data_IF_797986091220
#
_entry.id   IF_797986091220
#
_cell.length_a   1.000
_cell.length_b   1.000
_cell.length_c   1.000
_cell.angle_alpha   90.00
_cell.angle_beta   90.00
_cell.angle_gamma   90.00
#
_symmetry.space_group_name_H-M   'P 1'
#
loop_
_entity.id
_entity.type
_entity.pdbx_description
1 polymer ?
#
# COMPACT_ATOMS: atom_id res chain seq x y z
N UNK A 1 5.14 -12.59 20.24
CA UNK A 1 4.45 -13.79 19.36
C UNK A 1 4.22 -12.95 17.88
N UNK A 2 4.48 -13.13 17.29
CA UNK A 2 3.96 -12.57 15.65
C UNK A 2 2.86 -12.24 15.48
N UNK A 3 1.67 -12.88 16.38
CA UNK A 3 0.49 -12.21 16.02
C UNK A 3 0.00 -10.89 17.09
N UNK A 4 -0.68 -10.10 16.73
CA UNK A 4 -1.23 -9.02 17.61
C UNK A 4 -2.23 -9.78 18.75
N UNK A 5 -2.48 -8.30 20.08
CA UNK A 5 -2.88 -9.75 20.78
C UNK A 5 -4.57 -10.10 21.34
N UNK A 6 -5.38 -9.47 19.88
CA UNK A 6 -6.57 -10.02 19.35
C UNK A 6 -6.54 -11.29 19.11
N UNK A 7 -5.19 -12.19 18.32
CA UNK A 7 -5.26 -13.32 18.17
C UNK A 7 -4.46 -14.22 18.76
N UNK A 8 -4.00 -13.54 20.22
CA UNK A 8 -3.14 -14.41 21.18
C UNK A 8 -4.12 -14.92 22.52
N UNK A 9 -5.84 -14.53 22.10
CA UNK A 9 -6.36 -15.19 23.31
C UNK A 9 -7.21 -14.11 24.02
N UNK A 10 -6.34 -12.88 23.65
CA UNK A 10 -6.94 -11.59 24.32
C UNK A 10 -8.18 -11.15 23.93
N UNK A 11 -9.15 -10.55 25.10
CA UNK A 11 -10.10 -9.91 24.74
C UNK A 11 -9.73 -8.64 23.70
N UNK A 12 -11.06 -8.29 23.18
CA UNK A 12 -10.73 -6.96 22.31
C UNK A 12 -12.49 -6.59 22.03
N UNK A 13 -12.68 -4.83 22.02
CA UNK A 13 -13.88 -4.66 21.93
C UNK A 13 -14.32 -4.45 20.26
N UNK A 14 -13.10 -4.69 19.50
CA UNK A 14 -13.58 -4.39 18.02
C UNK A 14 -13.31 -5.79 17.05
N UNK A 15 -12.92 -7.06 17.38
CA UNK A 15 -12.66 -8.61 16.85
C UNK A 15 -14.38 -9.43 17.27
N UNK A 16 -15.31 -9.08 16.60
CA UNK A 16 -16.21 -10.04 16.11
C UNK A 16 -16.03 -11.47 15.86
N UNK A 17 -16.50 -12.54 16.23
CA UNK A 17 -16.49 -13.63 15.45
C UNK A 17 -16.58 -14.16 13.94
N UNK A 18 -17.12 -13.12 13.30
CA UNK A 18 -16.65 -12.80 11.65
C UNK A 18 -15.76 -12.16 11.37
N UNK A 19 -15.43 -11.28 11.57
CA UNK A 19 -13.73 -10.84 11.42
C UNK A 19 -12.71 -11.17 12.09
N UNK A 20 -12.73 -12.21 12.98
CA UNK A 20 -11.80 -13.76 13.25
C UNK A 20 -12.01 -14.88 12.20
N UNK A 21 -13.43 -14.91 11.86
CA UNK A 21 -13.49 -16.11 10.35
C UNK A 21 -12.70 -15.59 9.24
N UNK A 22 -13.21 -14.04 8.93
CA UNK A 22 -12.61 -13.39 8.03
C UNK A 22 -10.80 -13.07 8.15
N UNK A 23 -10.38 -13.33 8.97
CA UNK A 23 -8.73 -13.47 9.49
C UNK A 23 -8.07 -14.80 8.98
N UNK A 24 -9.01 -15.65 9.58
CA UNK A 24 -8.28 -17.03 9.41
C UNK A 24 -8.56 -17.17 7.56
N UNK A 25 -9.38 -16.91 6.93
CA UNK A 25 -9.60 -16.94 5.72
C UNK A 25 -8.44 -16.18 4.74
N UNK A 26 -8.27 -15.32 5.33
CA UNK A 26 -7.44 -14.13 4.97
C UNK A 26 -5.69 -14.98 4.99
N UNK A 27 -5.45 -15.66 6.08
CA UNK A 27 -4.21 -16.16 6.45
C UNK A 27 -4.19 -17.48 5.71
N UNK A 28 -5.42 -18.59 5.48
CA UNK A 28 -5.37 -19.34 4.58
C UNK A 28 -4.82 -19.17 3.01
N UNK A 29 -5.35 -18.81 2.60
CA UNK A 29 -5.51 -17.86 1.61
C UNK A 29 -3.67 -17.57 0.79
N UNK A 30 -3.20 -16.45 1.90
CA UNK A 30 -2.00 -16.09 2.29
C UNK A 30 -0.70 -16.71 2.44
N UNK A 31 -1.02 -17.92 3.10
CA UNK A 31 -0.21 -19.06 3.64
C UNK A 31 0.32 -19.88 2.45
N UNK A 32 -0.90 -20.01 1.80
CA UNK A 32 -0.36 -21.21 0.35
C UNK A 32 -0.11 -20.23 -0.63
N UNK A 33 -0.31 -19.59 -0.90
CA UNK A 33 -0.01 -18.46 -2.42
C UNK A 33 0.91 -17.67 -2.41
N UNK A 34 1.23 -16.99 -1.32
CA UNK A 34 2.14 -15.65 -1.21
C UNK A 34 3.72 -15.99 -0.16
N UNK A 35 3.07 -16.67 1.25
CA UNK A 35 4.15 -16.64 1.95
C UNK A 35 5.04 -17.55 2.16
N UNK A 36 5.32 -18.77 1.24
CA UNK A 36 6.37 -19.86 1.33
C UNK A 36 7.28 -19.05 0.26
N UNK A 37 6.94 -18.33 -0.62
CA UNK A 37 7.34 -18.35 -2.08
C UNK A 37 8.02 -16.62 -1.48
N UNK A 38 7.92 -15.91 -0.78
CA UNK A 38 7.60 -14.28 -0.76
C UNK A 38 9.64 -13.93 -0.69
N UNK A 39 9.65 -14.55 -0.44
CA UNK A 39 11.43 -14.18 0.37
C UNK A 39 12.37 -14.99 -1.08
N UNK A 40 12.30 -15.82 -2.13
CA UNK A 40 12.69 -16.26 -3.16
C UNK A 40 12.43 -15.04 -4.60
N UNK A 41 10.67 -14.74 -4.31
CA UNK A 41 10.01 -13.31 -5.08
C UNK A 41 11.30 -12.29 -4.65
N UNK A 42 11.02 -12.06 -3.64
CA UNK A 42 12.04 -10.62 -3.51
C UNK A 42 13.43 -10.89 -3.88
N UNK A 43 14.10 -11.81 -3.49
CA UNK A 43 15.89 -11.99 -4.19
C UNK A 43 15.63 -11.87 -5.57
N UNK A 44 15.12 -12.80 -6.13
CA UNK A 44 14.99 -12.78 -7.83
C UNK A 44 14.15 -11.05 -8.19
N UNK A 45 13.92 -10.12 -7.60
CA UNK A 45 13.23 -8.70 -7.59
C UNK A 45 12.01 -9.28 -8.24
N UNK A 46 11.20 -10.07 -8.66
CA UNK A 46 10.18 -10.56 -9.11
C UNK A 46 9.06 -11.63 -8.62
N UNK A 47 7.82 -11.12 -9.16
CA UNK A 47 6.93 -12.38 -8.69
C UNK A 47 6.54 -13.08 -9.93
N UNK A 48 5.75 -14.18 -9.98
CA UNK A 48 5.42 -15.19 -10.98
C UNK A 48 4.29 -14.36 -11.39
N UNK A 49 3.55 -14.20 -12.78
CA UNK A 49 2.14 -13.40 -13.50
C UNK A 49 1.31 -14.30 -13.28
N UNK A 50 1.35 -15.85 -12.39
CA UNK A 50 0.03 -16.28 -12.30
C UNK A 50 -0.27 -16.04 -10.71
N UNK A 51 0.84 -15.43 -9.92
CA UNK A 51 0.25 -14.94 -8.56
C UNK A 51 -0.81 -13.73 -8.88
N UNK A 52 -0.52 -12.65 -9.64
CA UNK A 52 -1.91 -11.84 -10.00
C UNK A 52 -3.26 -12.46 -10.40
N UNK A 53 -2.57 -13.13 -11.13
CA UNK A 53 -4.45 -14.26 -11.67
C UNK A 53 -4.86 -14.81 -10.72
N UNK A 54 -4.47 -15.37 -9.64
CA UNK A 54 -4.79 -15.79 -8.57
C UNK A 54 -5.11 -15.49 -7.78
N UNK A 55 -4.61 -14.21 -6.89
CA UNK A 55 -5.24 -13.24 -6.31
C UNK A 55 -7.03 -12.77 -7.18
N UNK A 56 -6.71 -12.49 -8.26
CA UNK A 56 -8.14 -11.87 -9.33
C UNK A 56 -9.63 -12.95 -9.54
N UNK A 57 -8.79 -14.16 -9.93
CA UNK A 57 -9.56 -15.36 -9.93
C UNK A 57 -10.63 -15.60 -8.35
N UNK A 58 -9.63 -15.35 -7.20
CA UNK A 58 -10.17 -15.05 -5.94
C UNK A 58 -10.90 -14.16 -5.11
N UNK A 59 -11.06 -12.86 -6.19
CA UNK A 59 -10.94 -11.59 -5.85
C UNK A 59 -10.44 -10.69 -4.28
N UNK A 60 -9.17 -11.64 -4.54
CA UNK A 60 -8.23 -10.95 -3.33
C UNK A 60 -7.49 -10.11 -3.74
N UNK A 61 -7.91 -8.99 -4.79
CA UNK A 61 -7.22 -8.11 -5.27
C UNK A 61 -8.34 -6.62 -4.55
N UNK A 62 -9.72 -6.83 -4.18
CA UNK A 62 -10.47 -6.31 -3.70
C UNK A 62 -10.40 -5.75 -2.33
N UNK A 63 -10.39 -6.01 -1.57
CA UNK A 63 -9.87 -6.03 0.33
C UNK A 63 -9.29 -5.06 0.38
N UNK A 64 -8.25 -4.47 -1.07
CA UNK A 64 -7.18 -3.32 -0.88
C UNK A 64 -7.99 -2.59 -1.33
N UNK A 65 -9.21 -1.96 -1.90
CA UNK A 65 -9.72 -0.71 -2.18
C UNK A 65 -10.05 -0.06 -1.29
N UNK A 66 -11.04 0.98 -1.28
CA UNK A 66 -10.65 1.67 -0.13
C UNK A 66 -12.24 1.29 0.58
N UNK A 67 -11.90 1.30 2.23
CA UNK A 67 -13.45 0.97 2.35
C UNK A 67 -14.40 2.23 2.46
N UNK A 68 -15.96 2.55 2.71
CA UNK A 68 -16.39 1.01 2.41
C UNK A 68 -16.05 1.19 0.94
N UNK A 69 -16.64 -0.67 0.21
CA UNK A 69 -16.27 -0.89 -0.92
C UNK A 69 -16.94 -0.47 -1.69
N UNK A 70 -16.94 -0.13 -2.86
CA UNK A 70 -18.08 0.60 -4.62
C UNK A 70 -19.07 -0.97 -4.55
N UNK A 71 -19.55 -1.15 -3.69
CA UNK A 71 -20.99 -2.15 -3.89
C UNK A 71 -21.61 -2.15 -4.86
N UNK A 72 -21.71 -0.85 -5.83
CA UNK A 72 -23.02 -1.02 -7.21
C UNK A 72 -21.94 -1.76 -7.78
N UNK A 73 -20.67 -1.43 -8.00
CA UNK A 73 -19.86 -1.78 -9.15
C UNK A 73 -19.23 -2.79 -9.40
N UNK A 74 -18.77 -3.35 -7.86
CA UNK A 74 -18.91 -4.79 -8.06
C UNK A 74 -19.44 -5.34 -7.75
N UNK A 75 -20.50 -5.38 -7.59
CA UNK A 75 -21.99 -6.30 -8.13
C UNK A 75 -22.67 -6.50 -9.60
N UNK A 76 -22.39 -5.05 -10.12
CA UNK A 76 -21.99 -4.91 -11.83
C UNK A 76 -21.05 -5.69 -12.25
N UNK A 77 -20.23 -6.00 -11.99
CA UNK A 77 -18.87 -6.70 -12.15
C UNK A 77 -18.97 -8.10 -11.70
N UNK A 78 -19.90 -8.72 -11.23
CA UNK A 78 -20.47 -10.61 -10.88
C UNK A 78 -19.86 -10.63 -9.47
N UNK A 79 -19.27 -9.64 -8.72
CA UNK A 79 -18.67 -10.07 -7.19
C UNK A 79 -19.27 -9.59 -6.15
N UNK A 80 -19.82 -10.55 -5.52
CA UNK A 80 -20.64 -10.56 -4.53
C UNK A 80 -20.38 -10.24 -3.23
N UNK A 81 -19.30 -11.69 -3.00
CA UNK A 81 -18.37 -12.07 -1.84
C UNK A 81 -16.82 -11.70 -2.32
N UNK A 82 -16.03 -11.96 -1.37
CA UNK A 82 -14.81 -12.64 -1.44
C UNK A 82 -14.31 -14.03 -0.75
N UNK A 83 -14.06 -14.75 -0.84
CA UNK A 83 -13.77 -15.97 -0.71
C UNK A 83 -14.90 -16.90 0.18
N UNK A 84 -16.62 -16.22 -0.39
CA UNK A 84 -17.40 -17.25 0.41
C UNK A 84 -17.62 -16.54 1.74
N UNK A 85 -16.37 -15.41 2.30
CA UNK A 85 -16.43 -14.87 3.71
C UNK A 85 -16.86 -13.63 4.36
N UNK A 86 -16.91 -12.93 3.51
CA UNK A 86 -17.82 -11.67 3.83
C UNK A 86 -18.32 -10.90 1.98
N UNK A 87 -19.63 -10.41 2.39
CA UNK A 87 -20.60 -10.04 1.09
C UNK A 87 -19.81 -8.90 1.17
N UNK A 88 -19.23 -8.21 -0.31
CA UNK A 88 -19.09 -6.52 -0.58
C UNK A 88 -19.43 -5.59 0.30
N UNK A 89 -21.08 -5.83 0.52
CA UNK A 89 -21.75 -5.00 1.62
C UNK A 89 -21.41 -4.27 2.73
N UNK A 90 -20.97 -5.71 3.30
CA UNK A 90 -20.69 -5.83 5.11
C UNK A 90 -18.89 -5.80 5.26
N UNK A 91 -18.28 -5.29 3.72
CA UNK A 91 -16.69 -5.08 3.98
C UNK A 91 -16.33 -3.90 4.86
N UNK A 92 -15.83 -3.59 6.04
CA UNK A 92 -15.63 -2.67 6.57
C UNK A 92 -14.20 -2.17 6.78
N UNK A 93 -13.94 -1.37 7.38
CA UNK A 93 -12.28 -0.74 7.69
C UNK A 93 -11.67 -1.70 8.50
N UNK A 94 -12.41 -2.76 9.37
CA UNK A 94 -11.92 -3.63 10.10
C UNK A 94 -11.48 -5.38 9.40
N UNK A 95 -12.25 -5.21 8.01
CA UNK A 95 -11.64 -5.69 7.22
C UNK A 95 -10.54 -5.50 6.22
N UNK A 96 -10.71 -4.63 6.03
CA UNK A 96 -9.05 -4.05 5.53
C UNK A 96 -8.05 -3.81 6.23
N UNK A 97 -8.12 -4.37 7.54
CA UNK A 97 -7.15 -3.76 8.47
C UNK A 97 -6.74 -5.18 8.60
N UNK A 98 -7.40 -6.13 8.49
CA UNK A 98 -7.04 -7.26 9.07
C UNK A 98 -6.50 -8.10 7.65
N UNK A 99 -6.95 -7.51 6.33
CA UNK A 99 -6.41 -7.92 4.94
C UNK A 99 -4.94 -7.60 4.98
N UNK A 100 -4.60 -6.32 5.35
CA UNK A 100 -3.31 -5.40 5.42
C UNK A 100 -2.16 -6.40 6.30
N UNK A 101 -3.12 -6.24 7.45
CA UNK A 101 -1.59 -7.45 8.15
C UNK A 101 -1.45 -8.49 7.61
N UNK A 102 -2.27 -9.03 7.62
CA UNK A 102 -2.22 -10.68 6.92
C UNK A 102 -1.65 -10.52 5.49
N UNK A 103 -1.48 -9.87 4.62
CA UNK A 103 -0.65 -9.68 3.78
C UNK A 103 0.90 -9.20 3.67
N UNK A 104 1.29 -8.88 4.99
CA UNK A 104 2.82 -8.56 5.23
C UNK A 104 3.15 -9.46 6.55
N UNK A 105 2.61 -10.86 6.60
CA UNK A 105 2.50 -11.73 7.79
C UNK A 105 3.90 -12.28 7.82
N UNK A 106 4.92 -12.20 6.56
CA UNK A 106 6.06 -12.72 6.47
C UNK A 106 6.88 -11.38 6.49
N UNK A 107 6.63 -10.74 6.90
CA UNK A 107 7.53 -9.33 7.16
C UNK A 107 7.93 -8.10 5.92
N UNK A 108 7.45 -9.13 4.27
CA UNK A 108 7.71 -8.64 3.56
C UNK A 108 6.78 -7.72 2.98
N UNK A 109 7.24 -6.55 2.00
CA UNK A 109 6.27 -6.06 1.44
C UNK A 109 6.22 -5.72 0.03
N UNK A 110 7.10 -6.52 -0.85
CA UNK A 110 7.34 -6.15 -2.21
C UNK A 110 6.47 -6.95 -2.90
N UNK A 111 6.62 -8.37 -2.65
CA UNK A 111 5.79 -8.93 -3.31
C UNK A 111 4.31 -8.91 -3.58
N UNK A 112 3.33 -8.57 -2.18
CA UNK A 112 2.40 -8.05 -2.25
C UNK A 112 1.74 -6.79 -2.97
N UNK A 113 3.06 -5.58 -2.87
CA UNK A 113 2.94 -4.86 -3.88
C UNK A 113 3.26 -4.31 -4.93
N UNK A 114 3.69 -5.46 -5.50
CA UNK A 114 3.56 -5.86 -6.96
C UNK A 114 2.25 -6.89 -7.77
N UNK A 115 1.25 -6.72 -7.04
CA UNK A 115 -0.03 -6.97 -6.84
C UNK A 115 -1.07 -6.43 -6.73
N UNK A 116 -0.69 -5.30 -5.41
CA UNK A 116 -2.26 -4.90 -4.96
C UNK A 116 -1.99 -3.20 -4.80
N UNK A 117 -1.44 -2.60 -4.98
CA UNK A 117 -0.56 -1.37 -5.02
C UNK A 117 -1.40 -0.75 -5.66
N UNK A 118 -1.99 -0.88 -7.42
CA UNK A 118 -2.52 -0.48 -8.29
C UNK A 118 -3.70 -0.38 -8.15
N UNK A 119 -4.32 -1.31 -7.66
CA UNK A 119 -5.69 -0.94 -7.08
C UNK A 119 -5.88 -0.51 -6.12
N UNK A 120 -5.15 -0.54 -5.15
CA UNK A 120 -5.19 -0.21 -4.10
C UNK A 120 -5.36 1.90 -3.94
N UNK A 121 -4.77 2.16 -4.95
CA UNK A 121 -4.22 4.10 -4.86
C UNK A 121 -4.34 4.40 -6.43
N UNK A 122 -4.41 3.03 -7.58
CA UNK A 122 -4.34 3.99 -8.60
C UNK A 122 -6.01 3.67 -9.27
N UNK A 123 -6.26 2.68 -8.60
CA UNK A 123 -8.10 2.58 -9.16
C UNK A 123 -9.19 3.52 -8.77
N UNK A 124 -9.02 4.11 -7.04
CA UNK A 124 -10.21 4.71 -6.55
C UNK A 124 -10.41 6.19 -7.15
N UNK A 125 -9.72 6.32 -7.28
CA UNK A 125 -9.36 8.40 -7.95
C UNK A 125 -10.43 7.65 -9.59
N UNK A 126 -10.76 6.80 -10.13
CA UNK A 126 -11.65 6.28 -10.93
C UNK A 126 -13.18 6.01 -11.11
N UNK A 127 -12.79 5.27 -9.25
CA UNK A 127 -14.13 4.49 -8.73
C UNK A 127 -14.87 5.66 -8.26
N UNK A 128 -13.98 7.03 -7.52
CA UNK A 128 -14.45 8.27 -7.08
C UNK A 128 -14.71 9.23 -7.86
N UNK A 129 -14.56 9.81 -8.71
CA UNK A 129 -14.58 10.70 -9.42
C UNK A 129 -14.62 10.62 -10.90
N UNK A 130 -14.46 8.97 -11.71
CA UNK A 130 -14.67 8.96 -12.60
C UNK A 130 -16.33 9.37 -13.57
N UNK A 131 -16.38 9.80 -14.61
CA UNK A 131 -17.89 9.60 -15.14
C UNK A 131 -18.14 8.33 -15.47
N UNK A 132 -19.62 7.98 -15.30
CA UNK A 132 -19.94 6.86 -15.71
C UNK A 132 -19.38 6.06 -16.57
N UNK A 133 -19.36 6.80 -17.83
CA UNK A 133 -18.71 6.11 -18.81
C UNK A 133 -17.13 5.71 -18.79
N UNK A 134 -16.54 6.42 -18.29
CA UNK A 134 -15.32 6.20 -17.37
C UNK A 134 -15.05 5.00 -16.84
N UNK A 135 -16.15 5.01 -15.88
CA UNK A 135 -16.06 3.45 -14.78
C UNK A 135 -16.90 2.48 -15.74
N UNK A 136 -17.79 2.18 -15.94
CA UNK A 136 -18.18 1.52 -17.39
C UNK A 136 -17.05 0.83 -18.22
N UNK A 137 -15.99 1.82 -18.67
CA UNK A 137 -14.91 1.21 -19.54
C UNK A 137 -13.74 0.47 -18.65
N UNK A 138 -13.19 0.67 -17.87
CA UNK A 138 -12.32 0.53 -17.07
C UNK A 138 -12.78 -0.32 -15.25
N UNK A 139 -13.26 -0.06 -14.81
CA UNK A 139 -13.82 -0.80 -13.47
C UNK A 139 -13.93 -2.21 -13.90
N UNK A 140 -14.53 -2.86 -14.89
CA UNK A 140 -14.89 -4.34 -14.78
C UNK A 140 -13.78 -5.12 -14.90
N UNK A 141 -13.25 -4.54 -15.81
CA UNK A 141 -11.89 -5.52 -15.94
C UNK A 141 -10.53 -5.05 -15.05
N UNK A 142 -10.51 -4.16 -14.35
CA UNK A 142 -9.65 -4.00 -13.41
C UNK A 142 -10.00 -4.49 -11.91
N UNK A 143 -12.02 -4.74 -11.62
CA UNK A 143 -11.72 -5.58 -10.58
C UNK A 143 -11.97 -7.07 -10.81
N UNK A 144 -12.08 -7.87 -11.85
CA UNK A 144 -11.48 -9.12 -12.63
C UNK A 144 -10.17 -9.64 -12.87
N UNK A 145 -9.32 -8.53 -12.96
CA UNK A 145 -7.69 -8.24 -13.07
C UNK A 145 -7.65 -9.15 -14.29
N UNK A 146 -7.97 -8.50 -15.39
CA UNK A 146 -7.88 -8.48 -16.43
C UNK A 146 -6.88 -7.38 -17.25
N UNK A 147 -7.10 -6.29 -16.25
CA UNK A 147 -6.00 -4.71 -16.54
C UNK A 147 -5.64 -4.59 -14.81
N UNK A 148 -4.25 -3.92 -15.24
CA UNK A 148 -3.44 -3.49 -14.08
C UNK A 148 -3.53 -1.60 -14.49
N UNK A 149 -3.89 -1.36 -12.69
CA UNK A 149 -3.47 0.18 -12.94
C UNK A 149 -2.22 0.51 -12.20
N UNK A 150 -1.76 1.38 -12.09
CA UNK A 150 -1.02 2.16 -11.21
C UNK A 150 -1.10 3.49 -10.76
N UNK A 151 -0.71 4.46 -9.75
CA UNK A 151 -0.72 5.61 -9.45
C UNK A 151 0.67 6.56 -10.66
N UNK A 152 0.18 7.27 -10.96
CA UNK A 152 1.92 7.90 -11.29
C UNK A 152 1.46 9.59 -11.25
N UNK A 153 2.16 10.11 -10.01
CA UNK A 153 2.20 11.50 -9.37
C UNK A 153 3.88 12.04 -9.79
N UNK A 154 4.42 11.37 -8.76
CA UNK A 154 6.09 11.43 -8.28
C UNK A 154 6.68 11.56 -10.09
N UNK A 155 7.17 13.06 -9.89
CA UNK A 155 8.24 13.22 -11.19
C UNK A 155 10.04 13.53 -10.45
N UNK A 156 10.85 13.26 -10.79
CA UNK A 156 12.18 13.78 -10.64
C UNK A 156 12.33 14.74 -9.77
N UNK A 157 11.69 16.01 -10.00
CA UNK A 157 12.14 16.99 -9.23
C UNK A 157 10.85 17.33 -8.69
N UNK A 158 9.72 17.09 -8.63
CA UNK A 158 8.57 16.88 -7.70
C UNK A 158 8.20 15.50 -6.78
N UNK A 159 8.33 15.22 -5.49
CA UNK A 159 8.06 14.58 -4.64
C UNK A 159 6.78 14.95 -3.59
N UNK A 160 7.63 15.44 -2.79
CA UNK A 160 6.69 16.01 -1.47
C UNK A 160 6.07 17.35 -2.16
N UNK A 161 6.51 18.13 -3.09
CA UNK A 161 5.82 19.77 -3.88
C UNK A 161 5.09 18.91 -5.29
N UNK A 162 4.24 17.93 -4.97
CA UNK A 162 2.97 17.41 -5.87
C UNK A 162 2.49 18.54 -6.60
N UNK A 163 2.08 19.90 -6.45
CA UNK A 163 1.94 21.18 -6.94
C UNK A 163 2.79 21.88 -8.42
N UNK A 164 3.93 21.44 -8.19
CA UNK A 164 5.02 22.21 -9.01
C UNK A 164 5.50 20.63 -10.07
N UNK A 165 4.72 19.86 -10.22
CA UNK A 165 4.87 18.60 -11.18
C UNK A 165 4.76 19.27 -12.26
N UNK A 166 5.27 18.39 -13.41
CA UNK A 166 5.79 19.18 -14.34
C UNK A 166 5.22 18.23 -15.77
N UNK A 167 5.32 17.45 -16.07
CA UNK A 167 4.52 16.29 -16.84
C UNK A 167 2.97 17.19 -17.44
N UNK A 168 2.72 17.60 -18.29
CA UNK A 168 1.97 18.28 -19.47
C UNK A 168 1.31 17.61 -20.15
N UNK A 169 -0.52 18.00 -20.18
CA UNK A 169 -1.41 17.54 -21.04
C UNK A 169 -1.82 18.62 -21.83
N UNK A 170 -1.84 18.56 -22.98
CA UNK A 170 -2.56 19.68 -23.95
C UNK A 170 -3.42 19.11 -24.96
N UNK A 171 -4.65 19.95 -24.66
CA UNK A 171 -5.64 19.49 -26.06
C UNK A 171 -5.46 19.47 -27.11
N UNK A 172 -5.11 18.66 -28.07
CA UNK A 172 -4.96 18.62 -29.41
C UNK A 172 -5.53 19.70 -30.24
N UNK A 173 -5.54 19.68 -31.51
CA UNK A 173 -6.25 21.15 -32.42
C UNK A 173 -7.88 20.83 -32.63
N UNK A 174 -8.24 19.74 -32.81
CA UNK A 174 -9.02 19.38 -32.83
C UNK A 174 -10.45 18.74 -31.60
N UNK A 175 -9.68 19.16 -30.17
CA UNK A 175 -10.08 18.77 -28.82
C UNK A 175 -10.60 17.59 -28.47
N UNK A 176 -10.35 16.47 -29.19
CA UNK A 176 -10.73 15.30 -28.85
C UNK A 176 -9.44 14.44 -27.79
N UNK A 177 -8.39 14.50 -27.96
CA UNK A 177 -7.79 13.85 -27.14
C UNK A 177 -6.71 15.05 -26.46
N UNK A 178 -5.76 14.62 -25.32
CA UNK A 178 -5.15 15.33 -24.71
C UNK A 178 -3.55 14.26 -25.20
N UNK A 179 -2.62 15.51 -25.37
CA UNK A 179 -1.65 15.51 -26.27
C UNK A 179 -0.17 15.60 -24.41
N UNK A 180 0.29 14.30 -24.21
CA UNK A 180 1.10 13.97 -22.86
C UNK A 180 2.58 14.38 -23.33
N UNK A 181 3.50 14.80 -22.13
CA UNK A 181 4.62 14.94 -22.27
C UNK A 181 5.27 15.32 -20.52
N UNK A 182 6.16 13.99 -20.44
CA UNK A 182 7.11 14.77 -19.31
C UNK A 182 7.69 12.69 -18.71
N UNK A 183 7.75 13.40 -17.17
CA UNK A 183 8.44 11.83 -16.81
C UNK A 183 7.69 11.71 -15.69
N UNK A 184 7.50 10.22 -14.92
CA UNK A 184 7.16 9.95 -13.68
C UNK A 184 8.65 9.06 -13.28
N UNK A 185 8.22 9.21 -11.59
CA UNK A 185 9.17 8.03 -11.24
C UNK A 185 8.88 7.91 -9.74
N UNK A 186 9.50 6.56 -9.44
CA UNK A 186 9.17 5.72 -8.49
C UNK A 186 7.75 5.58 -8.64
N UNK A 187 7.50 4.59 -9.89
CA UNK A 187 5.97 4.51 -9.71
C UNK A 187 6.37 3.00 -9.66
N UNK A 188 5.09 2.96 -8.61
CA UNK A 188 5.12 0.92 -7.90
C UNK A 188 4.20 0.33 -8.81
N UNK A 189 4.37 -1.00 -9.05
CA UNK A 189 3.75 -2.07 -9.94
C UNK A 189 3.63 -1.54 -11.73
N UNK A 190 4.40 -0.28 -12.00
CA UNK A 190 4.11 0.17 -13.20
C UNK A 190 4.58 -1.01 -14.20
N UNK A 191 5.57 -1.48 -14.35
CA UNK A 191 6.03 -2.69 -15.03
C UNK A 191 5.40 -3.65 -15.70
N UNK A 192 4.23 -3.43 -14.87
CA UNK A 192 2.90 -4.77 -15.41
C UNK A 192 1.94 -3.86 -15.88
N UNK A 193 1.84 -2.77 -15.35
CA UNK A 193 0.49 -1.72 -15.59
C UNK A 193 0.60 -1.58 -17.08
N UNK A 194 -0.74 -1.95 -17.23
CA UNK A 194 -1.72 -1.29 -18.25
C UNK A 194 -2.09 -0.05 -18.59
N UNK A 195 -2.80 1.04 -17.28
CA UNK A 195 -3.10 2.12 -16.96
C UNK A 195 -2.25 3.24 -15.95
N UNK A 196 -2.10 4.24 -16.02
CA UNK A 196 -2.18 4.94 -14.61
C UNK A 196 -3.23 6.09 -14.27
N UNK A 197 -3.36 6.28 -13.13
CA UNK A 197 -4.35 7.12 -12.97
C UNK A 197 -3.20 8.44 -12.97
N UNK A 198 -2.82 9.11 -13.42
CA UNK A 198 -1.73 10.03 -13.76
C UNK A 198 -2.11 11.35 -13.52
N UNK A 199 -1.27 12.27 -12.10
CA UNK A 199 -1.38 13.35 -12.20
C UNK A 199 -0.32 14.16 -14.03
N UNK A 200 -1.07 15.45 -14.75
CA UNK A 200 -0.96 15.93 -15.55
C UNK A 200 -1.36 17.57 -15.13
N UNK A 201 -0.68 18.45 -15.60
CA UNK A 201 -0.47 19.71 -15.69
C UNK A 201 -1.54 20.45 -17.07
N UNK A 202 -2.88 19.92 -16.75
CA UNK A 202 -3.43 20.74 -18.03
C UNK A 202 -3.81 22.46 -18.26
N UNK A 203 -4.02 22.97 -16.71
CA UNK A 203 -3.46 24.36 -16.68
C UNK A 203 -2.43 25.01 -16.38
N UNK A 204 -2.69 26.51 -15.23
CA UNK A 204 -1.52 27.53 -15.20
C UNK A 204 -0.48 26.38 -14.14
N UNK A 205 -0.01 27.27 -13.44
CA UNK A 205 0.68 26.88 -12.02
C UNK A 205 0.13 26.26 -11.02
N UNK A 206 0.80 26.13 -10.21
CA UNK A 206 0.63 25.76 -9.18
C UNK A 206 -0.59 24.20 -8.80
N UNK A 207 -1.41 24.00 -7.84
CA UNK A 207 -2.22 22.97 -7.76
C UNK A 207 -3.49 22.72 -7.85
N UNK A 208 -3.73 24.36 -8.73
CA UNK A 208 -4.85 24.21 -9.99
C UNK A 208 -5.04 23.91 -11.27
N UNK A 209 -3.51 23.61 -11.30
CA UNK A 209 -3.32 23.34 -12.87
C UNK A 209 -3.19 21.86 -13.17
N UNK A 210 -3.71 21.68 -12.39
CA UNK A 210 -3.48 20.03 -11.95
C UNK A 210 -5.18 18.79 -12.61
N UNK A 211 -4.69 17.71 -13.26
CA UNK A 211 -5.52 16.97 -13.52
C UNK A 211 -5.41 15.61 -13.66
N UNK A 212 -6.38 14.98 -12.81
CA UNK A 212 -6.28 13.60 -12.49
C UNK A 212 -6.57 12.33 -14.62
N UNK A 213 -5.90 12.32 -14.81
CA UNK A 213 -6.10 10.96 -16.38
C UNK A 213 -5.74 9.62 -16.42
N UNK A 214 -6.70 8.89 -17.12
CA UNK A 214 -6.73 7.91 -17.13
C UNK A 214 -5.42 7.46 -18.29
N UNK A 215 -4.16 6.98 -18.25
CA UNK A 215 -3.02 7.37 -18.96
C UNK A 215 -2.78 5.81 -19.23
N UNK A 216 -2.59 5.01 -20.75
CA UNK A 216 -2.69 3.91 -21.27
C UNK A 216 -0.79 4.01 -20.89
N UNK A 217 -0.21 2.57 -20.86
CA UNK A 217 0.83 2.46 -20.51
C UNK A 217 1.75 1.33 -21.50
N UNK A 218 1.33 0.27 -21.17
CA UNK A 218 1.70 -1.09 -21.59
C UNK A 218 2.02 -1.16 -23.08
N UNK A 219 2.77 -1.32 -23.58
CA UNK A 219 3.20 -1.44 -25.21
C UNK A 219 2.18 -0.27 -26.12
N UNK A 220 2.10 1.25 -25.26
CA UNK A 220 1.43 2.34 -25.74
C UNK A 220 2.71 3.38 -26.83
N UNK A 221 2.16 3.84 -27.75
CA UNK A 221 2.96 4.55 -28.65
C UNK A 221 3.36 5.75 -27.87
N UNK A 222 4.97 6.25 -27.45
CA UNK A 222 5.10 7.65 -26.92
C UNK A 222 5.57 6.98 -25.33
N UNK A 223 5.10 5.83 -24.88
CA UNK A 223 5.68 5.40 -23.45
C UNK A 223 6.88 4.43 -22.94
N UNK A 224 7.56 5.09 -22.96
CA UNK A 224 8.86 4.11 -22.47
C UNK A 224 9.29 4.48 -20.96
N UNK A 225 9.25 3.23 -20.55
CA UNK A 225 9.74 2.31 -19.30
C UNK A 225 10.63 1.79 -18.95
N UNK A 226 11.35 2.15 -17.59
CA UNK A 226 12.63 1.59 -17.28
C UNK A 226 12.44 1.30 -15.77
N UNK A 227 12.86 -0.08 -15.26
CA UNK A 227 12.64 -0.49 -13.83
C UNK A 227 13.67 0.54 -12.98
N UNK A 228 13.26 0.67 -11.76
CA UNK A 228 14.61 1.09 -11.15
C UNK A 228 15.28 0.10 -10.26
N UNK A 229 16.21 0.36 -9.75
CA UNK A 229 16.59 -0.41 -8.73
C UNK A 229 16.36 -0.13 -7.31
N UNK A 230 15.94 -0.80 -6.60
CA UNK A 230 15.60 -0.10 -5.04
C UNK A 230 16.34 -0.72 -3.67
N UNK A 231 16.44 -0.17 -2.84
CA UNK A 231 16.83 -0.94 -1.79
C UNK A 231 15.91 -1.75 -0.60
N UNK A 232 14.75 -1.25 -0.92
CA UNK A 232 13.27 -2.50 -0.45
C UNK A 232 12.44 -2.15 -1.39
N UNK A 233 11.69 -3.66 -1.20
CA UNK A 233 10.19 -3.66 -2.20
C UNK A 233 11.08 -3.82 -3.29
N UNK A 234 11.68 -4.69 -3.56
CA UNK A 234 12.69 -5.07 -5.29
C UNK A 234 11.82 -5.92 -5.74
N UNK A 235 10.72 -6.53 -5.30
CA UNK A 235 9.83 -7.28 -6.22
C UNK A 235 8.75 -6.12 -6.87
N UNK A 236 8.57 -5.38 -6.10
CA UNK A 236 7.24 -4.27 -6.53
C UNK A 236 7.29 -4.21 -7.47
N UNK A 237 8.31 -3.66 -8.56
CA UNK A 237 8.48 -3.10 -9.42
C UNK A 237 8.26 -1.48 -10.20
N UNK A 238 9.21 -1.09 -9.29
CA UNK A 238 9.38 0.53 -8.98
C UNK A 238 9.76 0.59 -10.49
N UNK A 239 9.35 1.64 -11.28
CA UNK A 239 9.18 1.83 -12.78
C UNK A 239 9.65 3.74 -12.40
N UNK A 240 10.49 4.03 -13.76
CA UNK A 240 10.23 5.38 -14.31
C UNK A 240 9.62 5.30 -15.64
N UNK A 241 8.85 6.31 -16.07
CA UNK A 241 8.04 6.46 -16.95
C UNK A 241 8.75 7.65 -18.02
N UNK A 242 9.00 7.67 -19.05
CA UNK A 242 8.99 8.66 -19.96
C UNK A 242 7.57 8.44 -21.05
N UNK A 243 7.17 9.84 -21.55
CA UNK A 243 6.50 10.04 -21.77
C UNK A 243 6.41 11.02 -23.22
N UNK A 244 6.36 10.60 -24.40
CA UNK A 244 6.53 11.57 -25.67
C UNK A 244 5.20 11.41 -26.80
N UNK A 245 4.90 12.68 -26.88
CA UNK A 245 3.60 13.07 -27.77
C UNK A 245 2.50 11.96 -27.40
N UNK A 246 2.59 11.40 -25.71
CA UNK A 246 0.77 10.33 -25.87
C UNK A 246 -0.16 10.96 -25.83
N UNK A 247 -1.12 9.97 -27.01
CA UNK A 247 -2.46 10.91 -27.15
C UNK A 247 -3.36 10.06 -26.45
N UNK A 248 -4.07 10.88 -25.50
CA UNK A 248 -5.39 10.23 -24.42
C UNK A 248 -6.25 10.82 -24.92
N UNK A 249 -7.43 9.59 -24.92
CA UNK A 249 -8.82 10.85 -25.51
C UNK A 249 -9.34 11.62 -24.27
N UNK A 250 -9.65 12.89 -24.37
CA UNK A 250 -10.39 13.62 -23.60
C UNK A 250 -11.54 13.16 -22.15
N UNK A 251 -12.33 11.94 -23.01
CA UNK A 251 -13.02 11.18 -21.87
C UNK A 251 -11.85 10.55 -20.98
N UNK A 252 -11.04 10.05 -20.79
CA UNK A 252 -10.43 9.63 -19.76
C UNK A 252 -9.59 10.85 -18.45
N UNK A 253 -10.87 12.22 -18.67
CA UNK A 253 -10.23 12.53 -17.63
C UNK A 253 -10.75 12.03 -16.47
N UNK A 254 -10.57 12.11 -15.59
CA UNK A 254 -10.81 11.72 -14.16
C UNK A 254 -11.21 13.11 -13.37
N UNK A 255 -12.77 13.42 -13.12
CA UNK A 255 -13.29 14.17 -12.96
C UNK A 255 -13.47 15.31 -13.76
N UNK A 256 -12.79 16.46 -13.43
CA UNK A 256 -13.08 17.68 -13.66
C UNK A 256 -11.56 18.34 -13.95
N UNK A 257 -11.28 19.27 -14.86
CA UNK A 257 -10.12 19.66 -15.52
C UNK A 257 -9.95 20.79 -14.06
N UNK A 258 -8.46 20.77 -14.00
CA UNK A 258 -7.68 21.46 -12.66
C UNK A 258 -8.18 21.00 -11.32
N UNK A 259 -8.59 20.06 -10.99
CA UNK A 259 -9.56 19.44 -9.46
C UNK A 259 -8.25 18.56 -9.36
N UNK A 260 -7.01 18.23 -9.90
CA UNK A 260 -6.36 16.71 -9.75
C UNK A 260 -5.73 16.62 -8.64
N UNK A 261 -5.35 17.87 -8.20
CA UNK A 261 -4.57 18.32 -6.82
C UNK A 261 -5.69 17.47 -5.02
N UNK A 262 -6.94 18.08 -5.39
CA UNK A 262 -8.23 17.67 -5.03
C UNK A 262 -8.34 15.77 -4.70
N UNK A 263 -8.34 15.37 -5.91
CA UNK A 263 -8.48 14.14 -6.10
C UNK A 263 -7.32 13.18 -5.40
N UNK A 264 -6.25 13.42 -5.59
CA UNK A 264 -4.62 13.10 -5.61
C UNK A 264 -5.12 13.34 -3.44
N UNK A 265 -5.32 14.34 -3.13
CA UNK A 265 -5.21 14.45 -1.48
C UNK A 265 -6.26 13.69 -0.87
N UNK A 266 -6.99 13.55 -1.38
CA UNK A 266 -8.46 12.57 -1.17
C UNK A 266 -7.83 11.17 -1.11
N UNK A 267 -6.74 10.79 -1.81
CA UNK A 267 -7.05 9.52 -1.91
C UNK A 267 -5.79 9.27 -0.90
N UNK A 268 -4.94 9.90 -0.95
CA UNK A 268 -3.80 9.73 0.44
C UNK A 268 -4.08 9.23 1.52
N UNK A 269 -5.34 9.59 2.59
CA UNK A 269 -5.99 8.87 3.63
C UNK A 269 -5.62 7.77 3.40
N UNK A 270 -6.28 6.96 2.84
CA UNK A 270 -6.47 5.26 2.57
C UNK A 270 -5.08 4.80 2.49
N UNK A 271 -4.51 5.77 1.56
CA UNK A 271 -2.88 5.27 1.46
C UNK A 271 -2.02 5.02 2.65
N UNK A 272 -1.94 6.26 3.84
CA UNK A 272 -1.44 6.29 4.83
C UNK A 272 -1.86 5.29 5.54
N UNK A 273 -2.96 4.81 5.56
CA UNK A 273 -3.24 3.99 6.98
C UNK A 273 -3.24 2.38 6.43
N UNK A 274 -2.94 1.93 5.24
CA UNK A 274 -2.60 1.05 4.60
C UNK A 274 -1.23 0.70 5.09
N UNK A 275 -0.05 1.74 4.81
CA UNK A 275 1.00 1.65 4.92
C UNK A 275 1.11 1.53 6.00
N UNK A 276 0.51 2.61 7.66
CA UNK A 276 0.35 2.20 9.11
C UNK A 276 0.32 0.94 9.45
N UNK A 277 -0.80 0.29 8.98
CA UNK A 277 -0.95 -1.08 9.24
C UNK A 277 0.10 -1.92 8.87
N UNK A 278 0.58 -1.75 7.72
CA UNK A 278 1.95 -2.73 7.11
C UNK A 278 2.90 -2.78 8.12
N UNK A 279 3.56 -1.28 7.92
CA UNK A 279 4.75 -0.94 8.61
C UNK A 279 4.47 -1.60 10.15
N UNK A 280 3.50 -1.43 11.00
CA UNK A 280 3.18 -1.99 11.91
C UNK A 280 3.46 -3.68 12.18
N UNK A 281 3.14 -4.12 11.23
CA UNK A 281 2.60 -5.61 10.92
C UNK A 281 4.61 -5.75 10.84
N UNK A 282 5.44 -5.07 9.85
CA UNK A 282 6.73 -5.46 9.84
C UNK A 282 7.27 -5.20 11.12
N UNK A 283 7.29 -4.15 12.07
CA UNK A 283 7.79 -4.26 13.14
C UNK A 283 7.44 -5.61 14.33
N UNK A 284 6.41 -5.87 14.04
CA UNK A 284 5.92 -6.82 14.98
C UNK A 284 6.87 -8.60 14.27
N UNK A 285 7.12 -8.42 13.04
CA UNK A 285 7.46 -10.07 12.36
C UNK A 285 9.12 -9.40 13.11
N UNK A 286 9.50 -8.61 12.83
CA UNK A 286 11.26 -7.89 13.37
C UNK A 286 11.39 -8.63 14.51
N UNK A 287 10.49 -7.55 15.44
CA UNK A 287 10.45 -7.71 17.25
C UNK A 287 10.12 -8.98 17.95
N UNK A 288 9.41 -10.07 17.19
CA UNK A 288 8.90 -11.24 17.39
C UNK A 288 10.13 -12.34 16.89
N UNK A 289 10.77 -11.97 15.72
CA UNK A 289 11.67 -12.83 15.70
C UNK A 289 13.16 -12.57 16.47
N UNK A 290 13.32 -11.22 17.20
CA UNK A 290 14.47 -11.27 18.25
C UNK A 290 13.53 -12.11 19.38
N UNK A 291 13.10 -11.53 19.37
CA UNK A 291 12.28 -12.41 20.86
C UNK A 291 12.64 -14.36 20.83
N UNK A 292 11.96 -14.57 19.61
CA UNK A 292 12.25 -15.98 19.05
C UNK A 292 13.83 -16.96 19.59
N UNK A 293 14.87 -15.80 19.05
CA UNK A 293 15.89 -16.22 18.72
C UNK A 293 16.40 -15.50 20.16
N UNK A 294 15.83 -14.55 20.98
CA UNK A 294 16.73 -14.61 22.48
C UNK A 294 16.13 -16.09 23.50
N UNK A 295 15.06 -16.39 22.89
CA UNK A 295 14.59 -17.36 24.13
C UNK A 295 15.85 -19.08 23.87
N UNK A 296 16.06 -19.10 22.01
CA UNK A 296 17.03 -20.23 21.91
C UNK A 296 18.47 -19.86 21.64
N UNK A 297 19.11 -18.62 21.70
CA UNK A 297 20.23 -18.24 21.67
C UNK A 297 20.97 -18.28 22.69
N UNK A 298 22.28 -18.92 23.29
CA UNK A 298 22.82 -19.02 24.51
C UNK A 298 24.10 -18.21 24.39
N UNK A 299 24.35 -17.65 25.18
CA UNK A 299 25.77 -16.66 25.44
C UNK A 299 25.50 -16.70 26.83
N UNK A 300 27.18 -16.92 27.13
CA UNK A 300 27.52 -16.84 28.60
C UNK A 300 26.90 -17.52 29.84
N UNK A 301 26.39 -18.63 28.98
CA UNK A 301 26.32 -19.74 30.30
C UNK A 301 24.86 -19.86 30.46
N UNK A 302 24.01 -19.10 29.93
CA UNK A 302 22.57 -18.61 29.52
C UNK A 302 22.20 -18.21 28.53
N UNK A 303 20.46 -18.33 28.05
CA UNK A 303 19.79 -17.84 26.87
C UNK A 303 19.70 -16.30 27.15
N UNK A 304 19.82 -15.48 25.78
CA UNK A 304 20.00 -13.97 25.83
C UNK A 304 18.97 -13.42 26.86
N UNK A 305 17.99 -13.96 26.77
CA UNK A 305 16.45 -13.66 27.40
C UNK A 305 17.00 -13.90 28.69
N UNK A 306 18.08 -14.13 29.45
CA UNK A 306 18.14 -13.99 30.64
C UNK A 306 18.80 -12.89 30.95
N UNK A 307 19.21 -12.02 30.21
CA UNK A 307 19.91 -11.01 30.63
C UNK A 307 19.07 -9.46 30.43
N UNK A 308 18.98 -9.33 31.63
CA UNK A 308 18.05 -7.98 31.59
C UNK A 308 18.48 -7.06 30.72
N UNK A 309 19.62 -6.45 30.18
CA UNK A 309 19.80 -5.78 29.47
C UNK A 309 18.98 -6.04 27.73
N UNK A 310 18.90 -7.11 27.47
CA UNK A 310 18.06 -7.84 26.53
C UNK A 310 16.62 -7.87 26.40
N UNK A 311 15.75 -7.93 28.08
CA UNK A 311 14.80 -7.87 28.44
C UNK A 311 14.38 -6.06 28.34
N UNK A 312 15.06 -5.43 28.90
CA UNK A 312 14.60 -3.83 28.72
C UNK A 312 15.00 -3.69 27.50
N UNK A 313 15.58 -3.84 26.26
CA UNK A 313 15.19 -3.71 24.83
C UNK A 313 14.08 -4.54 24.12
N UNK A 314 13.65 -5.48 24.43
CA UNK A 314 12.75 -6.13 24.02
C UNK A 314 11.45 -4.99 24.59
N UNK A 315 11.34 -5.04 25.81
CA UNK A 315 10.18 -4.58 26.61
C UNK A 315 9.78 -3.19 26.16
N UNK A 316 11.21 -2.16 25.73
CA UNK A 316 10.77 -0.76 25.08
C UNK A 316 10.37 -0.68 23.63
N UNK A 317 10.83 -1.57 22.80
CA UNK A 317 10.49 -1.65 21.56
C UNK A 317 8.73 -2.43 21.19
N UNK A 318 8.80 -3.54 22.44
CA UNK A 318 6.97 -3.88 22.28
C UNK A 318 6.08 -2.66 23.07
N UNK A 319 6.31 -1.84 24.22
CA UNK A 319 5.84 -1.09 24.10
C UNK A 319 5.29 0.06 23.24
N UNK A 320 6.60 0.35 22.76
CA UNK A 320 6.03 1.44 21.84
C UNK A 320 5.05 0.50 20.06
N UNK A 321 5.79 -0.78 20.15
CA UNK A 321 4.45 -2.12 19.02
C UNK A 321 2.89 -1.74 19.23
N UNK A 322 3.04 -1.82 20.86
CA UNK A 322 1.37 -2.27 20.59
C UNK A 322 1.07 -0.87 21.32
N UNK A 323 1.20 -0.21 21.54
CA UNK A 323 1.00 1.85 21.57
C UNK A 323 0.64 1.46 20.06
N UNK A 324 1.27 1.16 18.76
CA UNK A 324 0.99 1.98 17.89
C UNK A 324 -0.02 1.26 16.78
N UNK A 325 -0.23 -0.14 17.05
CA UNK A 325 -1.25 -0.98 17.23
C UNK A 325 -2.71 -0.97 17.69
N UNK A 326 -2.64 -0.95 19.05
CA UNK A 326 -3.75 0.08 19.58
C UNK A 326 -4.72 1.16 19.08
N UNK A 327 -3.53 2.05 18.65
CA UNK A 327 -3.93 3.78 17.96
C UNK A 327 -4.51 3.37 16.94
N UNK A 328 -4.05 2.37 15.90
CA UNK A 328 -4.67 1.70 14.92
C UNK A 328 -5.84 0.91 14.83
N UNK A 329 -6.32 0.52 16.00
CA UNK A 329 -7.31 -0.31 15.67
C UNK A 329 -7.97 0.79 16.24
N UNK A 330 -8.20 1.67 17.16
CA UNK A 330 -8.90 2.95 17.51
C UNK A 330 -9.24 3.97 16.40
N UNK A 331 -8.29 3.93 15.29
CA UNK A 331 -8.40 4.48 14.09
C UNK A 331 -9.73 4.16 12.92
N UNK A 332 -9.27 2.62 13.03
CA UNK A 332 -10.12 1.81 12.44
C UNK A 332 -11.59 1.88 12.91
N UNK A 333 -11.82 1.76 14.24
CA UNK A 333 -13.16 1.87 14.78
C UNK A 333 -14.03 2.98 14.60
N UNK A 334 -13.18 4.42 14.82
CA UNK A 334 -13.42 5.68 14.45
C UNK A 334 -13.82 5.66 13.42
N UNK A 335 -12.91 5.54 11.99
CA UNK A 335 -13.48 5.21 10.36
C UNK A 335 -15.03 4.51 10.71
N UNK A 336 -15.37 3.30 11.26
CA UNK A 336 -16.84 2.47 11.40
C UNK A 336 -17.39 3.12 11.66
N UNK A 337 -17.14 4.36 12.69
CA UNK A 337 -18.17 4.64 13.18
C UNK A 337 -18.75 6.44 13.10
N UNK A 338 -17.77 7.30 12.14
CA UNK A 338 -17.82 8.17 11.73
C UNK A 338 -18.35 8.39 10.28
N UNK A 339 -19.53 9.37 9.96
CA UNK A 339 -19.53 9.81 8.66
C UNK A 339 -18.19 10.18 7.58
N UNK A 340 -17.92 9.65 6.50
CA UNK A 340 -17.15 9.56 5.66
C UNK A 340 -16.47 11.52 5.85
N UNK A 341 -17.46 12.21 5.28
CA UNK A 341 -17.29 13.61 5.37
C UNK A 341 -16.14 14.17 6.78
N UNK A 342 -16.95 13.63 7.97
CA UNK A 342 -16.43 14.27 9.14
C UNK A 342 -15.43 13.59 9.09
N UNK A 343 -15.03 12.33 9.40
CA UNK A 343 -13.97 11.62 9.43
C UNK A 343 -12.22 11.75 8.29
N UNK A 344 -12.99 12.09 7.00
CA UNK A 344 -11.81 12.89 6.44
C UNK A 344 -11.03 13.99 6.76
N UNK A 345 -11.89 15.26 7.57
CA UNK A 345 -11.83 16.43 8.43
C UNK A 345 -11.18 16.45 9.37
N UNK A 346 -11.77 15.64 10.39
CA UNK A 346 -11.36 15.28 11.63
C UNK A 346 -9.82 14.20 11.74
N UNK A 347 -10.18 13.27 10.96
CA UNK A 347 -9.02 11.97 10.86
C UNK A 347 -7.53 12.04 10.03
N UNK A 348 -8.15 13.39 8.96
CA UNK A 348 -6.66 13.77 8.14
C UNK A 348 -5.33 13.41 8.40
N UNK A 349 -5.33 14.63 9.73
CA UNK A 349 -3.69 15.14 9.99
C UNK A 349 -3.14 13.88 10.97
N UNK A 350 -4.62 12.96 12.22
CA UNK A 350 -4.15 12.05 12.39
C UNK A 350 -3.85 10.80 11.62
N UNK A 351 -4.26 10.59 10.75
CA UNK A 351 -3.80 9.37 9.63
C UNK A 351 -2.46 9.79 9.64
N UNK A 352 -1.99 10.59 8.73
CA UNK A 352 -0.72 11.40 9.06
C UNK A 352 0.16 10.78 9.90
N UNK A 353 0.17 11.25 11.07
CA UNK A 353 1.07 11.40 12.36
C UNK A 353 0.86 9.93 12.88
N UNK A 354 -0.42 8.86 12.32
CA UNK A 354 -0.42 7.21 12.37
C UNK A 354 0.68 6.84 11.58
N UNK A 355 0.83 6.74 10.32
CA UNK A 355 1.81 6.61 9.41
C UNK A 355 3.00 7.04 9.71
N UNK A 356 3.34 8.19 10.06
CA UNK A 356 4.94 8.81 10.34
C UNK A 356 5.26 7.83 11.70
N UNK A 357 4.09 8.14 12.58
CA UNK A 357 4.78 6.83 14.10
C UNK A 357 4.99 5.48 13.64
N UNK A 358 4.11 4.58 12.72
CA UNK A 358 4.56 3.48 12.17
C UNK A 358 6.08 3.51 11.99
N UNK A 359 6.63 4.13 11.08
CA UNK A 359 7.81 4.24 10.69
C UNK A 359 8.56 4.38 11.86
N UNK A 360 8.58 4.99 12.88
CA UNK A 360 9.75 5.55 13.78
C UNK A 360 9.15 4.14 14.63
N UNK A 361 8.17 3.09 14.64
CA UNK A 361 8.04 2.25 15.78
C UNK A 361 9.03 1.07 15.11
N UNK A 362 8.82 0.91 13.45
CA UNK A 362 9.63 0.01 12.67
C UNK A 362 10.88 0.18 13.04
N UNK A 363 11.50 1.54 12.75
CA UNK A 363 12.63 1.48 13.56
C UNK A 363 13.03 1.10 14.28
N UNK A 364 12.45 1.16 15.61
CA UNK A 364 13.16 0.79 16.85
C UNK A 364 12.99 -0.65 16.91
N UNK A 365 12.07 -1.25 16.24
CA UNK A 365 11.89 -2.34 16.51
C UNK A 365 13.12 -3.24 15.55
N UNK A 366 13.03 -2.57 14.44
CA UNK A 366 13.86 -3.77 13.24
C UNK A 366 15.25 -3.27 13.55
N UNK A 367 15.67 -1.92 14.58
CA UNK A 367 17.54 -1.71 15.25
C UNK A 367 17.44 -2.59 16.32
N UNK A 368 16.40 -2.56 17.28
CA UNK A 368 16.10 -3.82 18.53
C UNK A 368 16.66 -5.33 17.91
N UNK A 369 16.01 -5.75 16.93
CA UNK A 369 16.08 -7.20 16.18
C UNK A 369 17.49 -7.46 15.55
N UNK A 370 17.88 -6.27 14.84
CA UNK A 370 19.41 -6.52 14.26
C UNK A 370 20.35 -6.87 15.29
N UNK A 371 20.69 -5.77 16.01
CA UNK A 371 21.41 -5.68 17.55
C UNK A 371 21.34 -7.51 18.56
N UNK A 372 19.96 -7.64 18.65
CA UNK A 372 20.25 -8.63 19.79
C UNK A 372 20.61 -10.22 18.64
N UNK A 373 20.43 -10.69 17.18
CA UNK A 373 20.95 -11.34 16.24
C UNK A 373 22.44 -11.16 16.72
N UNK A 374 23.10 -9.92 16.78
CA UNK A 374 24.45 -9.62 16.70
C UNK A 374 24.99 -10.11 15.41
N UNK A 375 25.85 -10.60 15.01
CA UNK A 375 26.54 -11.14 13.43
C UNK A 375 25.65 -11.25 12.50
N UNK A 376 24.74 -12.52 12.99
CA UNK A 376 23.57 -13.00 12.07
C UNK A 376 22.86 -11.70 11.48
N UNK A 377 22.58 -10.79 12.52
CA UNK A 377 21.60 -9.50 12.32
C UNK A 377 22.26 -8.69 10.98
N UNK A 378 23.65 -9.21 10.13
CA UNK A 378 23.99 -8.74 8.96
C UNK A 378 24.15 -9.08 7.87
N UNK A 379 24.16 -10.66 7.81
CA UNK A 379 24.25 -11.61 7.06
C UNK A 379 22.85 -12.41 6.69
N UNK A 380 22.45 -12.09 5.10
CA UNK A 380 21.83 -13.00 4.41
C UNK A 380 21.89 -14.86 4.89
N UNK A 381 20.99 -15.40 5.10
CA UNK A 381 19.40 -15.39 5.03
C UNK A 381 18.87 -14.87 6.17
N UNK A 382 19.51 -14.63 7.29
CA UNK A 382 19.31 -14.51 8.59
C UNK A 382 18.00 -12.94 8.97
N UNK A 383 17.88 -12.51 8.03
CA UNK A 383 17.54 -10.93 8.29
C UNK A 383 16.13 -10.59 6.90
N UNK A 384 15.08 -10.84 7.14
CA UNK A 384 14.16 -9.64 6.12
C UNK A 384 14.33 -8.39 6.14
N UNK A 385 14.85 -8.32 7.71
CA UNK A 385 14.50 -6.93 8.29
C UNK A 385 15.60 -6.16 7.71
N UNK A 386 16.39 -6.21 6.97
CA UNK A 386 17.98 -5.20 6.77
C UNK A 386 17.56 -4.64 5.38
N UNK A 387 16.87 -5.27 4.59
CA UNK A 387 15.92 -4.87 3.41
C UNK A 387 14.86 -3.15 4.04
N UNK A 388 14.08 -3.91 5.01
CA UNK A 388 13.11 -3.75 5.60
C UNK A 388 13.29 -2.53 6.18
N UNK A 389 14.33 -2.15 7.05
CA UNK A 389 15.02 -1.25 7.55
C UNK A 389 15.16 0.18 7.14
N UNK A 390 15.23 -0.35 5.69
CA UNK A 390 15.97 0.86 4.61
C UNK A 390 14.56 1.50 3.98
N UNK A 391 13.49 0.45 4.35
CA UNK A 391 12.08 0.57 4.16
C UNK A 391 11.22 1.54 5.26
N UNK A 392 11.66 1.29 6.38
CA UNK A 392 11.79 2.19 7.51
C UNK A 392 11.62 3.99 7.46
N UNK A 393 13.15 3.92 6.76
CA UNK A 393 13.57 5.13 6.67
C UNK A 393 12.16 5.90 5.01
N UNK A 394 11.59 4.77 3.95
CA UNK A 394 11.08 4.91 3.08
C UNK A 394 9.82 5.86 3.73
N UNK A 395 8.83 4.71 4.81
CA UNK A 395 8.10 5.06 5.39
C UNK A 395 8.02 6.75 5.59
N UNK A 396 8.85 7.13 6.44
CA UNK A 396 8.54 8.40 6.69
C UNK A 396 9.03 10.13 5.79
N UNK A 397 9.63 9.12 4.79
CA UNK A 397 9.50 10.27 3.09
C UNK A 397 8.65 10.17 1.87
N UNK A 398 7.77 9.25 1.92
CA UNK A 398 6.33 8.68 1.11
C UNK A 398 6.01 10.16 1.02
N UNK A 399 5.28 10.78 0.05
CA UNK A 399 4.93 12.23 0.42
C UNK A 399 4.02 12.11 1.39
N UNK A 400 4.07 13.41 2.42
CA UNK A 400 3.41 13.66 3.17
C UNK A 400 3.23 15.62 3.18
N UNK A 401 2.06 15.77 2.57
CA UNK A 401 2.19 17.16 2.12
C UNK A 401 1.59 17.82 3.73
N UNK A 402 1.10 17.20 4.66
CA UNK A 402 1.00 17.51 5.85
C UNK A 402 2.17 18.01 6.53
N UNK A 403 3.54 17.43 6.02
CA UNK A 403 4.74 18.00 6.73
C UNK A 403 5.38 19.23 5.99
N UNK A 404 4.57 19.37 4.66
CA UNK A 404 4.70 20.75 4.40
C UNK A 404 3.92 22.19 4.20
N UNK A 405 4.20 22.64 5.37
CA UNK A 405 3.90 23.95 6.26
C UNK A 405 4.10 25.12 5.15
#
# INVERSE_FOLDING_TARGET
>A
MIDPPYLCGLPSPYYTPELRKWQKVCRDFISEHLTPYAWDWDREETVPPHLFETFAKHNMLIPTLPSPLPVRQLKEAGIHDILGAVKVEDFTYFHNLIYSDEMIRNGMSGPGASMTTGIAFGLPPVIKFGSPQLQQRFLPDAFQGKTRFCIAITEPDAGSDVANIKTTARKSADGTKYVINGTKKWITNRIWSDYASMAVRTGGEGPGGLSLMVVPLKDYPGVEMRRLKVSGQVSAGTTFIELDDVEVPVENLIGEEGMGMRYIMTNFNHERLTIAIGTTRQARVALSSAFAYCLKREAFGKTLMEQPVVRHRLAKAGSSLESQWAWIEQFVYQMCNMKKEEADIELGGLTAAAKANAGVVLKECADCAVLLFGGNGVSPPSVPFHLEMKWANVCQVIPDPAKVK
#
